data_IF_602306572811
#
_entry.id   IF_602306572811
#
_cell.length_a   1.000
_cell.length_b   1.000
_cell.length_c   1.000
_cell.angle_alpha   90.00
_cell.angle_beta   90.00
_cell.angle_gamma   90.00
#
_symmetry.space_group_name_H-M   'P 1'
#
loop_
_entity.id
_entity.type
_entity.pdbx_description
1 polymer ?
#
# COMPACT_ATOMS: atom_id res chain seq x y z
N UNK A 1 3.79 25.27 -27.38
CA UNK A 1 2.79 26.09 -26.36
C UNK A 1 1.80 25.36 -26.17
N UNK A 2 0.48 25.57 -27.50
CA UNK A 2 -0.78 24.96 -27.32
C UNK A 2 -0.74 23.41 -27.09
N UNK A 3 0.08 22.55 -28.24
CA UNK A 3 0.00 21.11 -28.54
C UNK A 3 0.31 20.83 -27.28
N UNK A 4 1.41 20.97 -26.18
CA UNK A 4 1.34 20.45 -25.17
C UNK A 4 0.40 20.58 -23.91
N UNK A 5 -0.49 21.93 -24.25
CA UNK A 5 -1.07 22.08 -22.99
C UNK A 5 -2.59 21.05 -23.64
N UNK A 6 -2.65 21.04 -25.15
CA UNK A 6 -4.12 20.33 -25.50
C UNK A 6 -3.58 19.15 -24.89
N UNK A 7 -2.47 17.98 -25.12
CA UNK A 7 -2.13 17.27 -24.93
C UNK A 7 -2.26 16.45 -23.39
N UNK A 8 -1.92 17.35 -22.43
CA UNK A 8 -1.40 17.03 -21.19
C UNK A 8 -3.28 17.53 -20.25
N UNK A 9 -3.66 17.97 -20.93
CA UNK A 9 -5.16 18.28 -20.53
C UNK A 9 -5.99 17.07 -21.31
N UNK A 10 -6.31 16.84 -22.13
CA UNK A 10 -6.40 15.23 -23.06
C UNK A 10 -6.34 13.94 -21.68
N UNK A 11 -4.97 13.58 -21.54
CA UNK A 11 -4.11 12.78 -20.51
C UNK A 11 -4.89 13.02 -19.44
N UNK A 12 -4.73 13.67 -18.72
CA UNK A 12 -5.39 14.02 -17.47
C UNK A 12 -7.02 13.85 -17.38
N UNK A 13 -7.89 13.96 -18.78
CA UNK A 13 -9.33 14.10 -18.33
C UNK A 13 -9.64 12.37 -18.62
N UNK A 14 -8.78 12.21 -19.60
CA UNK A 14 -8.94 10.51 -19.89
C UNK A 14 -8.64 9.58 -18.58
N UNK A 15 -7.17 9.80 -18.35
CA UNK A 15 -6.58 9.38 -16.90
C UNK A 15 -7.50 9.44 -16.13
N UNK A 16 -8.32 10.89 -15.49
CA UNK A 16 -9.47 10.67 -14.65
C UNK A 16 -10.69 9.37 -14.69
N UNK A 17 -11.35 9.80 -15.95
CA UNK A 17 -12.17 8.61 -16.10
C UNK A 17 -11.78 6.87 -16.18
N UNK A 18 -10.48 6.97 -16.39
CA UNK A 18 -10.32 5.20 -15.94
C UNK A 18 -9.82 5.34 -14.87
N UNK A 19 -9.06 6.02 -14.22
CA UNK A 19 -8.85 6.00 -12.85
C UNK A 19 -10.25 5.87 -12.09
N UNK A 20 -11.44 6.62 -11.94
CA UNK A 20 -12.54 6.37 -11.39
C UNK A 20 -13.32 4.82 -12.06
N UNK A 21 -13.68 4.87 -13.06
CA UNK A 21 -13.79 3.33 -13.62
C UNK A 21 -12.76 2.40 -12.89
N UNK A 22 -11.49 2.59 -13.32
CA UNK A 22 -11.14 1.16 -11.87
C UNK A 22 -11.34 0.87 -10.65
N UNK A 23 -11.37 2.44 -9.53
CA UNK A 23 -10.98 2.41 -8.22
C UNK A 23 -12.76 2.64 -8.23
N UNK A 24 -13.67 3.39 -8.67
CA UNK A 24 -15.04 3.51 -8.12
C UNK A 24 -15.84 2.28 -8.44
N UNK A 25 -16.21 2.24 -10.21
CA UNK A 25 -16.57 1.14 -10.87
C UNK A 25 -16.88 -0.03 -10.72
N UNK A 26 -15.03 -0.74 -11.32
CA UNK A 26 -14.54 -1.62 -11.10
C UNK A 26 -14.45 -2.77 -10.00
N UNK A 27 -13.75 -1.61 -8.88
CA UNK A 27 -13.10 -1.92 -7.63
C UNK A 27 -11.95 -2.94 -7.77
N UNK A 28 -11.22 -2.34 -8.89
CA UNK A 28 -10.12 -3.63 -9.32
C UNK A 28 -8.70 -2.71 -8.84
N UNK A 29 -8.09 -2.74 -8.06
CA UNK A 29 -6.54 -2.16 -7.78
C UNK A 29 -5.49 -2.68 -8.26
N UNK A 30 -5.81 -3.24 -9.70
CA UNK A 30 -4.59 -4.43 -10.40
C UNK A 30 -3.68 -3.68 -11.18
N UNK A 31 -3.71 -4.77 -11.98
CA UNK A 31 -2.18 -4.59 -13.31
C UNK A 31 -2.78 -3.24 -14.37
N UNK A 32 -4.27 -3.50 -13.88
CA UNK A 32 -4.86 -2.66 -15.36
C UNK A 32 -4.72 -0.67 -14.77
N UNK A 33 -5.15 -0.77 -13.85
CA UNK A 33 -4.69 0.59 -12.74
C UNK A 33 -3.47 0.99 -12.84
N UNK A 34 -2.71 0.12 -12.29
CA UNK A 34 -1.19 0.15 -11.79
C UNK A 34 -0.23 0.16 -12.86
N UNK A 35 -0.48 -0.29 -14.21
CA UNK A 35 0.15 -0.92 -15.05
C UNK A 35 0.34 -0.50 -16.28
N UNK A 36 -0.88 -0.44 -16.44
CA UNK A 36 -1.32 -0.74 -17.99
C UNK A 36 -1.91 1.18 -18.32
N UNK A 37 -2.55 1.64 -17.20
CA UNK A 37 -3.07 3.50 -17.74
C UNK A 37 -1.60 4.24 -17.45
N UNK A 38 -0.86 4.36 -16.44
CA UNK A 38 0.19 5.37 -16.26
C UNK A 38 1.23 4.96 -17.44
N UNK A 39 1.45 3.52 -18.01
CA UNK A 39 2.01 3.49 -19.05
C UNK A 39 1.62 4.11 -20.43
N UNK A 40 -0.03 3.56 -20.37
CA UNK A 40 -1.07 3.74 -21.63
C UNK A 40 -0.78 5.66 -21.88
N UNK A 41 -0.93 6.30 -20.62
CA UNK A 41 -1.10 7.79 -20.70
C UNK A 41 -0.13 8.73 -21.06
N UNK A 42 1.62 7.67 -20.78
CA UNK A 42 2.73 8.28 -21.15
C UNK A 42 2.91 8.56 -22.84
N UNK A 43 2.55 7.12 -23.26
CA UNK A 43 2.71 7.09 -24.64
C UNK A 43 1.64 7.83 -25.21
N UNK A 44 0.52 7.56 -25.23
CA UNK A 44 -0.77 8.61 -25.22
C UNK A 44 -0.11 10.05 -25.84
N UNK A 45 0.09 10.42 -24.72
CA UNK A 45 0.76 12.32 -23.90
C UNK A 45 1.73 12.29 -25.31
N UNK A 46 2.55 11.57 -25.02
CA UNK A 46 3.73 11.74 -26.22
C UNK A 46 3.22 11.57 -27.84
N UNK A 47 2.30 10.61 -28.27
CA UNK A 47 1.77 10.66 -29.95
C UNK A 47 0.88 11.94 -30.01
N UNK A 48 0.10 12.26 -28.97
CA UNK A 48 -1.06 13.44 -29.33
C UNK A 48 -0.21 14.63 -29.41
N UNK A 49 1.11 14.75 -28.60
CA UNK A 49 1.90 15.96 -28.46
C UNK A 49 2.80 16.08 -30.25
N UNK A 50 3.20 15.19 -30.61
CA UNK A 50 3.96 14.91 -31.76
C UNK A 50 2.79 14.84 -32.90
N UNK A 51 1.78 14.47 -32.76
CA UNK A 51 0.98 14.77 -33.69
C UNK A 51 1.24 15.56 -35.25
N UNK A 52 1.32 16.21 -34.79
CA UNK A 52 1.83 17.68 -35.97
C UNK A 52 3.04 18.11 -36.35
N UNK A 53 4.29 17.59 -35.59
CA UNK A 53 5.54 17.35 -35.92
C UNK A 53 6.37 16.52 -35.08
N UNK A 54 7.73 15.70 -35.69
CA UNK A 54 8.33 15.27 -34.49
C UNK A 54 8.87 15.93 -33.44
N UNK A 55 9.09 15.62 -32.06
CA UNK A 55 9.49 16.47 -30.86
C UNK A 55 10.76 15.96 -30.12
N UNK A 56 11.50 16.68 -29.51
CA UNK A 56 12.88 16.12 -29.05
C UNK A 56 12.44 15.63 -28.02
N UNK A 57 13.25 14.62 -27.55
CA UNK A 57 13.14 13.92 -26.18
C UNK A 57 12.80 14.69 -24.84
N UNK A 58 13.28 15.57 -24.39
CA UNK A 58 13.09 15.91 -23.27
C UNK A 58 11.86 16.96 -23.59
N UNK A 59 11.29 17.41 -24.41
CA UNK A 59 9.64 17.58 -24.27
C UNK A 59 8.72 16.45 -24.59
N UNK A 60 8.89 15.69 -24.63
CA UNK A 60 7.90 14.44 -25.13
C UNK A 60 8.34 13.86 -23.52
N UNK A 61 9.60 13.66 -22.77
CA UNK A 61 9.50 13.28 -21.54
C UNK A 61 8.75 14.29 -20.09
N UNK A 62 9.04 15.60 -20.54
CA UNK A 62 8.10 16.19 -19.90
C UNK A 62 6.24 16.15 -19.99
N UNK A 63 5.95 16.02 -21.48
CA UNK A 63 4.60 15.85 -21.52
C UNK A 63 3.74 14.28 -20.88
N UNK A 64 5.20 13.51 -21.12
CA UNK A 64 4.71 12.08 -20.55
C UNK A 64 4.64 12.04 -18.73
N UNK A 65 5.53 13.17 -18.12
CA UNK A 65 5.53 12.77 -16.64
C UNK A 65 4.50 13.61 -16.03
N UNK A 66 4.60 14.96 -16.38
CA UNK A 66 3.46 16.28 -15.98
C UNK A 66 2.09 15.72 -15.76
N UNK A 67 1.58 15.23 -16.95
CA UNK A 67 0.22 14.86 -16.49
C UNK A 67 0.13 14.04 -15.83
N UNK A 68 0.91 13.00 -15.19
CA UNK A 68 0.77 12.32 -14.75
C UNK A 68 0.90 12.55 -12.84
N UNK A 69 1.78 13.37 -12.65
CA UNK A 69 1.62 14.55 -11.43
C UNK A 69 0.03 15.05 -11.14
N UNK A 70 0.14 16.01 -12.14
CA UNK A 70 -1.14 16.97 -12.28
C UNK A 70 -2.70 15.54 -11.74
N UNK A 71 -2.48 14.96 -12.39
CA UNK A 71 -3.81 13.98 -12.59
C UNK A 71 -3.63 13.16 -10.79
N UNK A 72 -1.90 13.04 -10.04
CA UNK A 72 -1.69 12.55 -8.71
C UNK A 72 -2.64 13.73 -7.77
N UNK A 73 -2.58 14.92 -8.19
CA UNK A 73 -2.83 16.54 -7.56
C UNK A 73 -4.38 16.64 -7.94
N UNK A 74 -5.08 16.06 -9.09
CA UNK A 74 -6.40 15.71 -9.23
C UNK A 74 -7.19 15.38 -8.42
N UNK A 75 -6.88 13.85 -7.88
CA UNK A 75 -7.13 12.93 -7.51
C UNK A 75 -7.44 12.93 -6.08
N UNK A 76 -6.38 14.10 -5.48
CA UNK A 76 -6.50 14.63 -4.08
C UNK A 76 -7.30 15.51 -3.73
N UNK A 77 -7.33 16.70 -4.68
CA UNK A 77 -8.10 17.53 -4.94
C UNK A 77 -9.96 16.93 -4.83
N UNK A 78 -10.14 16.14 -5.60
CA UNK A 78 -11.51 15.14 -5.55
C UNK A 78 -11.70 14.09 -4.67
N UNK A 79 -11.15 14.15 -3.81
CA UNK A 79 -10.89 13.20 -2.32
C UNK A 79 -11.13 11.60 -3.04
N UNK A 80 -10.70 11.01 -4.12
CA UNK A 80 -10.70 10.20 -4.44
C UNK A 80 -9.62 9.34 -3.75
N UNK A 81 -8.18 9.59 -3.70
CA UNK A 81 -7.19 9.25 -3.19
C UNK A 81 -6.67 10.21 -2.16
N UNK A 82 -5.74 9.82 -1.26
CA UNK A 82 -4.73 10.84 -0.25
C UNK A 82 -3.61 10.95 -0.51
N UNK A 83 -2.97 11.66 -0.21
CA UNK A 83 -1.95 12.27 -0.07
C UNK A 83 -0.72 10.92 0.07
N UNK A 84 -0.92 9.89 0.88
CA UNK A 84 0.22 9.02 1.28
C UNK A 84 -0.02 8.25 0.16
N UNK A 85 -1.18 7.36 0.02
CA UNK A 85 -1.21 6.22 -1.47
C UNK A 85 -0.63 7.03 -2.55
N UNK A 86 -0.66 8.52 -2.59
CA UNK A 86 -0.68 8.88 -4.22
C UNK A 86 1.49 8.56 -4.21
N UNK A 87 1.91 9.43 -2.77
CA UNK A 87 3.41 9.51 -2.95
C UNK A 87 3.80 7.73 -2.71
N UNK A 88 3.06 6.58 -2.41
CA UNK A 88 3.70 5.34 -2.30
C UNK A 88 3.17 5.11 -4.19
N UNK A 89 2.63 5.18 -4.82
CA UNK A 89 2.33 5.12 -6.36
C UNK A 89 3.33 5.53 -7.25
N UNK A 90 3.64 6.78 -6.53
CA UNK A 90 4.12 8.15 -7.77
C UNK A 90 5.32 7.33 -8.24
N UNK A 91 6.82 7.05 -7.76
CA UNK A 91 7.03 6.65 -8.07
C UNK A 91 7.33 5.25 -9.59
N UNK A 92 6.27 4.41 -8.74
CA UNK A 92 5.86 3.30 -9.69
C UNK A 92 5.89 3.93 -11.14
N UNK A 93 4.06 4.77 -10.80
CA UNK A 93 3.26 5.31 -12.18
C UNK A 93 4.34 6.49 -12.84
N UNK A 94 5.34 7.02 -12.36
CA UNK A 94 6.20 7.92 -13.31
C UNK A 94 6.83 7.01 -14.15
N UNK A 95 7.72 5.80 -13.67
CA UNK A 95 8.57 5.15 -14.18
C UNK A 95 8.24 4.32 -15.00
N UNK A 96 6.58 4.02 -14.78
CA UNK A 96 5.72 3.54 -16.46
C UNK A 96 5.90 4.37 -17.05
N UNK A 97 5.22 5.83 -17.25
CA UNK A 97 4.77 6.70 -17.57
C UNK A 97 5.80 7.49 -18.46
N UNK A 98 7.36 7.52 -17.63
CA UNK A 98 8.48 7.47 -18.74
C UNK A 98 8.68 6.52 -19.58
N UNK A 99 8.61 4.93 -19.18
CA UNK A 99 9.16 4.37 -20.54
C UNK A 99 7.71 4.32 -21.92
N UNK A 100 6.39 4.14 -21.28
CA UNK A 100 5.21 4.88 -21.93
C UNK A 100 5.58 5.97 -23.18
N UNK A 101 6.31 7.12 -22.36
CA UNK A 101 6.80 7.89 -23.31
C UNK A 101 7.73 7.52 -24.33
N UNK A 102 8.84 7.32 -23.84
CA UNK A 102 10.06 6.60 -24.54
C UNK A 102 9.49 5.89 -25.70
N UNK A 103 8.20 5.12 -25.98
CA UNK A 103 8.06 4.15 -26.72
C UNK A 103 7.08 5.31 -27.94
N UNK A 104 6.48 6.56 -27.20
CA UNK A 104 5.79 6.92 -28.00
C UNK A 104 6.65 7.94 -28.80
N UNK A 105 8.33 8.45 -27.97
CA UNK A 105 9.12 9.14 -28.61
C UNK A 105 9.93 8.48 -30.25
N UNK A 106 9.75 7.01 -29.51
CA UNK A 106 10.57 6.24 -30.68
C UNK A 106 9.52 6.11 -32.10
N UNK A 107 8.46 5.84 -31.70
CA UNK A 107 7.18 5.39 -32.64
C UNK A 107 7.02 6.90 -33.33
N UNK A 108 7.20 7.93 -32.91
CA UNK A 108 6.78 9.64 -33.56
C UNK A 108 7.39 9.06 -35.14
N UNK A 109 8.86 8.84 -34.99
CA UNK A 109 9.51 9.01 -36.11
C UNK A 109 9.21 8.04 -37.77
N UNK A 110 8.43 7.09 -37.55
CA UNK A 110 7.60 6.13 -37.92
C UNK A 110 6.13 6.83 -38.09
N UNK A 111 5.49 7.09 -37.56
CA UNK A 111 3.98 8.05 -37.30
C UNK A 111 4.00 8.78 -38.37
N UNK A 112 4.78 9.57 -38.52
CA UNK A 112 4.59 10.74 -39.59
C UNK A 112 4.61 10.56 -41.00
N UNK A 113 4.73 9.49 -41.21
CA UNK A 113 5.00 8.75 -42.87
C UNK A 113 3.46 7.38 -42.89
N UNK A 114 2.63 7.41 -41.40
CA UNK A 114 1.70 6.53 -41.99
C UNK A 114 -0.08 7.00 -41.88
N UNK A 115 -0.89 6.42 -42.70
CA UNK A 115 -2.09 7.00 -42.54
C UNK A 115 -2.76 6.55 -41.21
N UNK A 116 -2.55 5.34 -40.39
CA UNK A 116 -3.33 4.78 -39.36
C UNK A 116 -3.20 5.33 -38.37
N UNK A 117 -2.53 6.28 -37.86
CA UNK A 117 -2.33 6.92 -37.07
C UNK A 117 -3.74 7.23 -35.73
N UNK A 118 -4.26 7.42 -36.44
CA UNK A 118 -5.74 7.53 -35.50
C UNK A 118 -6.57 6.27 -34.56
N UNK A 119 -5.92 5.11 -35.94
CA UNK A 119 -6.07 3.89 -35.24
C UNK A 119 -5.24 3.31 -34.09
N UNK A 120 -4.29 3.54 -34.17
CA UNK A 120 -3.02 3.43 -32.89
C UNK A 120 -3.25 4.03 -31.56
N UNK A 121 -4.05 5.76 -32.25
CA UNK A 121 -4.49 6.40 -30.71
C UNK A 121 -5.77 5.72 -30.35
N UNK A 122 -6.49 5.11 -31.22
CA UNK A 122 -8.00 4.38 -30.91
C UNK A 122 -7.81 2.98 -29.68
N UNK A 123 -6.68 2.56 -30.63
CA UNK A 123 -5.82 0.93 -29.86
C UNK A 123 -5.95 1.49 -27.82
N UNK A 124 -4.58 2.04 -28.13
CA UNK A 124 -4.36 2.77 -26.53
C UNK A 124 -5.38 3.65 -25.80
N UNK A 125 -6.02 3.98 -26.57
CA UNK A 125 -7.67 4.28 -25.66
C UNK A 125 -8.46 3.18 -25.08
N UNK A 126 -8.40 2.10 -25.91
CA UNK A 126 -9.68 1.31 -25.68
C UNK A 126 -9.13 0.08 -24.68
N UNK A 127 -7.31 -0.10 -24.87
CA UNK A 127 -6.55 -1.16 -24.57
C UNK A 127 -6.66 -0.74 -22.60
N UNK A 128 -6.56 0.10 -21.78
CA UNK A 128 -6.73 0.48 -20.94
C UNK A 128 -7.96 -0.03 -20.36
N UNK A 129 -9.33 0.63 -20.50
CA UNK A 129 -10.35 0.07 -19.75
C UNK A 129 -11.10 -1.62 -20.32
N UNK A 130 -9.94 -2.10 -21.28
CA UNK A 130 -10.76 -3.27 -22.16
C UNK A 130 -9.78 -4.40 -20.99
N UNK A 131 -8.36 -3.50 -20.65
CA UNK A 131 -7.76 -4.81 -19.83
C UNK A 131 -8.45 -4.78 -18.09
N UNK A 132 -8.59 -3.31 -17.93
CA UNK A 132 -8.82 -3.25 -16.37
C UNK A 132 -10.51 -4.34 -16.42
N UNK A 133 -11.02 -4.40 -17.37
CA UNK A 133 -12.56 -4.79 -17.09
C UNK A 133 -12.15 -6.60 -17.69
N UNK A 134 -11.40 -7.25 -18.41
CA UNK A 134 -10.23 -8.46 -18.19
C UNK A 134 -10.44 -8.85 -17.33
N UNK A 135 -9.07 -8.11 -16.07
CA UNK A 135 -8.69 -8.19 -14.81
C UNK A 135 -9.74 -9.06 -13.80
N UNK A 136 -10.89 -7.50 -14.00
CA UNK A 136 -11.90 -7.99 -13.00
C UNK A 136 -12.70 -9.22 -13.11
N UNK A 137 -12.87 -10.00 -14.31
CA UNK A 137 -13.01 -11.28 -14.25
C UNK A 137 -12.12 -12.60 -13.86
N UNK A 138 -11.05 -12.08 -13.55
CA UNK A 138 -9.69 -13.17 -13.49
C UNK A 138 -9.33 -13.35 -12.33
N UNK A 139 -9.69 -12.53 -11.13
CA UNK A 139 -9.90 -12.37 -9.71
C UNK A 139 -7.88 -13.30 -9.40
N UNK A 140 -7.16 -12.59 -9.49
CA UNK A 140 -5.79 -13.70 -9.16
C UNK A 140 -6.27 -13.92 -7.24
N UNK A 141 -6.11 -15.35 -6.86
CA UNK A 141 -6.04 -15.38 -5.50
C UNK A 141 -4.82 -14.56 -4.81
N UNK A 142 -5.46 -13.67 -4.03
CA UNK A 142 -4.06 -13.20 -3.30
C UNK A 142 -3.45 -14.04 -2.09
N UNK A 143 -2.36 -13.94 -2.36
CA UNK A 143 -1.19 -14.61 -2.11
C UNK A 143 -1.22 -14.19 -0.61
N UNK A 144 -1.23 -15.16 0.31
CA UNK A 144 -0.99 -14.97 2.01
C UNK A 144 0.76 -14.72 2.58
N UNK A 145 1.26 -13.68 2.61
CA UNK A 145 2.60 -13.04 2.83
C UNK A 145 2.25 -13.67 4.75
N UNK A 146 4.66 -13.32 5.34
CA UNK A 146 4.38 -13.52 6.30
C UNK A 146 5.34 -12.51 6.53
N UNK A 147 5.46 -11.72 7.35
CA UNK A 147 6.68 -11.04 8.01
C UNK A 147 6.93 -11.29 9.57
N UNK A 148 8.04 -11.39 10.13
CA UNK A 148 9.02 -12.01 10.83
C UNK A 148 9.77 -10.96 11.29
N UNK A 149 9.47 -10.20 13.03
CA UNK A 149 10.48 -9.74 13.88
C UNK A 149 10.88 -10.11 14.92
N UNK A 150 12.25 -10.51 15.32
CA UNK A 150 12.59 -10.60 16.09
C UNK A 150 13.60 -9.76 17.41
N UNK A 151 13.73 -9.68 18.22
CA UNK A 151 14.44 -9.13 19.20
C UNK A 151 14.59 -9.67 20.53
N UNK A 152 15.95 -9.31 20.85
CA UNK A 152 16.49 -10.08 22.11
C UNK A 152 16.29 -9.35 23.29
N UNK A 153 15.50 -10.15 24.09
CA UNK A 153 15.23 -9.04 25.74
C UNK A 153 15.82 -9.47 26.95
N UNK A 154 16.18 -8.61 27.70
CA UNK A 154 17.03 -8.98 28.78
C UNK A 154 15.98 -9.63 29.93
N UNK A 155 15.73 -10.61 29.93
CA UNK A 155 14.39 -10.76 30.56
C UNK A 155 14.18 -12.10 30.90
N UNK A 156 13.41 -13.01 31.73
CA UNK A 156 12.92 -14.23 31.46
C UNK A 156 11.68 -14.50 31.02
N UNK A 157 11.38 -15.25 30.24
CA UNK A 157 10.07 -15.77 29.33
C UNK A 157 8.81 -15.28 29.90
N UNK A 158 8.65 -15.49 31.17
CA UNK A 158 7.88 -15.18 32.01
C UNK A 158 7.36 -14.21 32.35
N UNK A 159 8.30 -12.99 32.37
CA UNK A 159 8.51 -11.99 32.39
C UNK A 159 7.67 -11.05 31.12
N UNK A 160 8.46 -11.55 29.98
CA UNK A 160 7.98 -11.11 28.96
C UNK A 160 6.76 -11.64 28.08
N UNK A 161 6.30 -12.74 28.93
CA UNK A 161 4.72 -13.18 28.68
C UNK A 161 3.70 -12.18 29.45
N UNK A 162 4.09 -11.90 30.09
CA UNK A 162 2.78 -11.05 30.77
C UNK A 162 2.64 -9.64 29.46
N UNK A 163 3.78 -9.44 28.76
CA UNK A 163 3.83 -8.31 28.01
C UNK A 163 3.25 -8.34 26.98
N UNK A 164 3.26 -9.62 26.28
CA UNK A 164 2.42 -10.58 25.15
C UNK A 164 1.00 -10.21 25.19
N UNK A 165 0.78 -10.90 26.09
CA UNK A 165 -1.05 -11.15 26.39
C UNK A 165 -1.72 -9.61 26.33
N UNK A 166 -1.24 -8.70 27.10
CA UNK A 166 -1.83 -7.36 27.07
C UNK A 166 -0.57 -6.59 27.70
N UNK A 167 -0.02 -5.65 26.73
CA UNK A 167 0.27 -4.27 26.91
C UNK A 167 -0.62 -2.74 26.95
N UNK A 168 0.25 -2.03 27.94
CA UNK A 168 -0.24 -0.59 28.30
C UNK A 168 0.13 0.17 27.24
N UNK A 169 -0.32 1.78 27.54
CA UNK A 169 -0.34 2.47 26.85
C UNK A 169 1.19 2.76 25.86
N UNK A 170 1.37 2.59 24.51
CA UNK A 170 2.54 3.24 23.91
C UNK A 170 2.75 4.67 23.97
N UNK A 171 4.02 4.85 24.21
CA UNK A 171 4.02 6.36 23.99
C UNK A 171 3.95 6.71 22.32
N UNK A 172 3.48 8.65 22.63
CA UNK A 172 3.53 8.47 20.74
C UNK A 172 4.38 8.08 19.70
N UNK A 173 4.09 7.83 18.17
CA UNK A 173 4.98 7.43 17.90
C UNK A 173 6.14 8.19 17.41
N UNK A 174 7.15 8.26 17.47
CA UNK A 174 8.40 9.20 16.65
C UNK A 174 8.70 9.13 15.25
N UNK A 175 8.05 7.92 14.68
CA UNK A 175 8.44 7.20 13.50
C UNK A 175 7.44 8.49 12.28
N UNK A 176 7.83 8.87 11.03
CA UNK A 176 7.22 9.40 10.07
C UNK A 176 6.10 8.92 9.68
N UNK A 177 6.36 7.71 8.82
CA UNK A 177 5.56 7.07 8.84
C UNK A 177 4.22 7.01 9.51
N UNK A 178 3.70 6.78 11.11
CA UNK A 178 3.38 6.57 12.05
C UNK A 178 2.38 8.25 11.93
N UNK A 179 3.65 9.20 11.60
CA UNK A 179 2.79 10.61 11.57
C UNK A 179 2.30 10.75 10.55
N UNK A 180 2.23 10.63 9.47
CA UNK A 180 2.13 10.17 8.28
C UNK A 180 0.30 9.95 8.16
N UNK A 181 0.07 8.80 9.21
CA UNK A 181 -1.29 8.65 9.14
C UNK A 181 -1.41 6.82 9.11
N UNK A 182 -0.06 6.43 8.77
CA UNK A 182 -0.61 4.88 9.21
C UNK A 182 -0.30 4.46 9.91
N UNK A 183 -1.25 3.38 10.29
CA UNK A 183 -2.35 2.90 11.75
C UNK A 183 -1.22 2.39 12.48
N UNK A 184 -1.39 2.55 13.88
CA UNK A 184 -0.25 2.18 14.58
C UNK A 184 -0.83 1.55 15.83
N UNK A 185 -0.12 0.61 16.81
CA UNK A 185 -1.07 0.12 18.01
C UNK A 185 -0.68 1.18 19.03
N UNK A 186 -1.71 1.35 20.00
CA UNK A 186 -1.38 2.12 21.09
C UNK A 186 -1.57 1.54 22.34
N UNK A 187 -2.46 0.36 22.28
CA UNK A 187 -2.44 -0.53 23.62
C UNK A 187 -3.04 -1.95 23.34
N UNK A 188 -2.92 -2.68 23.84
CA UNK A 188 -3.55 -4.12 23.78
C UNK A 188 -4.49 -5.08 24.85
N UNK A 189 -5.86 -4.93 25.00
CA UNK A 189 -6.62 -4.95 26.20
C UNK A 189 -7.08 -6.59 25.82
N UNK A 190 -7.05 -7.67 26.77
CA UNK A 190 -7.78 -9.23 26.75
C UNK A 190 -9.09 -9.38 27.35
N UNK A 191 -10.42 -9.85 27.02
CA UNK A 191 -11.19 -10.29 27.79
C UNK A 191 -10.98 -11.47 27.88
N UNK A 192 -11.61 -12.58 28.91
CA UNK A 192 -11.30 -13.93 29.32
C UNK A 192 -9.53 -14.12 29.33
N UNK A 193 -9.23 -15.59 29.63
CA UNK A 193 -7.95 -15.97 29.62
C UNK A 193 -7.69 -17.57 28.85
N UNK A 194 -6.46 -18.05 28.48
CA UNK A 194 -6.77 -18.60 27.50
C UNK A 194 -7.27 -18.78 25.71
N UNK A 195 -7.32 -20.20 25.44
CA UNK A 195 -7.77 -20.12 24.17
C UNK A 195 -9.39 -19.82 24.32
N UNK A 196 -9.42 -19.14 23.18
CA UNK A 196 -11.33 -18.43 23.14
C UNK A 196 -11.09 -17.20 23.75
N UNK A 197 -10.08 -16.78 24.81
CA UNK A 197 -10.02 -15.33 24.82
C UNK A 197 -10.10 -14.44 23.86
N UNK A 198 -10.00 -13.35 24.06
CA UNK A 198 -10.38 -12.14 22.63
C UNK A 198 -9.49 -11.39 23.10
N UNK A 199 -8.50 -10.87 22.52
CA UNK A 199 -7.45 -9.83 21.99
C UNK A 199 -8.20 -8.34 21.30
N UNK A 200 -7.94 -7.12 22.11
CA UNK A 200 -8.58 -6.16 21.30
C UNK A 200 -7.23 -5.52 21.23
N UNK A 201 -6.27 -5.37 20.25
CA UNK A 201 -5.44 -4.21 19.92
C UNK A 201 -5.76 -3.00 19.20
N UNK A 202 -5.92 -2.00 20.01
CA UNK A 202 -6.35 -0.82 19.50
C UNK A 202 -4.90 -0.21 19.11
N UNK A 203 -5.71 0.36 17.59
CA UNK A 203 -4.66 1.21 17.25
C UNK A 203 -5.38 2.68 16.83
N UNK A 204 -4.15 3.28 16.03
CA UNK A 204 -4.89 5.01 16.26
C UNK A 204 -5.89 5.11 14.73
N UNK A 205 -6.44 3.88 14.19
CA UNK A 205 -7.18 4.00 13.25
C UNK A 205 -8.83 3.16 13.50
N UNK A 206 -8.65 2.53 14.57
CA UNK A 206 -9.37 1.28 15.15
C UNK A 206 -9.38 0.67 15.98
N UNK A 207 -9.94 -0.43 16.45
CA UNK A 207 -9.49 -1.91 16.79
C UNK A 207 -9.39 -3.23 16.02
N UNK A 208 -8.36 -3.65 16.25
CA UNK A 208 -8.44 -5.29 15.77
C UNK A 208 -9.21 -6.30 16.75
N UNK A 209 -9.63 -7.05 16.33
CA UNK A 209 -10.60 -8.54 17.21
C UNK A 209 -9.53 -9.36 16.87
N UNK A 210 -9.08 -10.26 18.12
CA UNK A 210 -7.59 -11.00 17.84
C UNK A 210 -8.02 -11.82 18.41
N UNK A 211 -9.35 -13.02 18.51
CA UNK A 211 -9.40 -14.22 19.05
C UNK A 211 -8.04 -14.98 19.08
N UNK A 212 -7.98 -15.19 20.33
CA UNK A 212 -6.51 -16.50 20.74
C UNK A 212 -6.95 -17.73 20.55
N UNK A 213 -5.96 -18.26 19.50
CA UNK A 213 -6.23 -19.44 19.31
C UNK A 213 -5.23 -20.51 19.68
N UNK A 214 -3.81 -20.15 20.13
CA UNK A 214 -2.74 -20.88 21.19
C UNK A 214 -2.65 -20.41 21.98
N UNK A 215 -2.74 -21.31 23.21
CA UNK A 215 -2.22 -20.20 24.67
C UNK A 215 -1.26 -21.52 24.80
N UNK A 216 0.09 -20.96 24.88
CA UNK A 216 1.35 -22.15 25.63
C UNK A 216 2.59 -21.22 26.49
N UNK A 217 1.89 -20.77 27.13
CA UNK A 217 2.82 -20.03 28.21
C UNK A 217 4.04 -20.83 28.80
N UNK A 218 5.06 -19.88 28.90
CA UNK A 218 5.48 -19.06 28.41
C UNK A 218 6.16 -18.80 26.99
N UNK A 219 5.56 -19.43 26.01
CA UNK A 219 6.41 -20.00 25.04
C UNK A 219 5.41 -19.01 23.78
N UNK A 220 4.65 -19.51 23.43
CA UNK A 220 3.80 -19.21 22.60
C UNK A 220 2.25 -18.68 22.62
N UNK A 221 2.42 -17.39 22.04
CA UNK A 221 0.82 -17.08 22.00
C UNK A 221 0.43 -16.64 20.38
N UNK A 222 -0.39 -17.27 19.99
CA UNK A 222 -1.06 -17.22 18.36
C UNK A 222 -2.57 -16.68 18.69
N UNK A 223 -3.27 -15.90 18.13
CA UNK A 223 -4.11 -15.50 17.49
C UNK A 223 -4.71 -15.10 16.17
N UNK A 224 -6.00 -15.62 15.79
CA UNK A 224 -6.56 -14.85 13.96
C UNK A 224 -6.61 -13.22 14.62
N UNK A 225 -7.09 -13.10 13.43
CA UNK A 225 -8.05 -11.64 13.42
C UNK A 225 -9.21 -11.49 12.42
N UNK A 226 -10.21 -11.23 13.25
CA UNK A 226 -11.29 -11.43 12.57
C UNK A 226 -12.01 -10.38 12.00
N UNK A 227 -11.49 -8.79 12.52
CA UNK A 227 -12.05 -7.84 12.44
C UNK A 227 -10.73 -6.65 12.21
N UNK A 228 -11.04 -5.92 10.86
CA UNK A 228 -9.50 -5.50 10.13
C UNK A 228 -10.02 -3.74 10.60
N UNK A 229 -9.06 -2.45 11.68
CA UNK A 229 -9.42 -1.53 10.59
C UNK A 229 -9.11 -0.77 9.50
N UNK A 230 -9.23 0.54 9.22
CA UNK A 230 -8.38 0.92 8.35
C UNK A 230 -7.04 1.05 8.22
N UNK A 231 -5.79 0.66 7.48
CA UNK A 231 -4.78 0.42 7.42
C UNK A 231 -3.96 2.05 8.05
N UNK A 232 -4.75 2.40 7.19
CA UNK A 232 -4.01 4.23 7.29
C UNK A 232 -5.40 5.29 7.46
N UNK A 233 -5.16 6.46 8.21
CA UNK A 233 -6.16 7.50 8.15
C UNK A 233 -4.86 8.50 6.69
N UNK A 234 -5.67 8.87 5.91
CA UNK A 234 -4.82 9.50 4.52
C UNK A 234 -4.77 10.84 5.07
N UNK A 235 -3.70 11.45 4.50
CA UNK A 235 -3.47 13.02 4.81
C UNK A 235 -4.06 13.98 3.28
N UNK A 236 -5.72 14.78 3.69
CA UNK A 236 -6.11 15.34 2.60
C UNK A 236 -6.05 16.67 3.36
N UNK A 237 -6.57 17.35 2.56
CA UNK A 237 -7.24 19.15 2.82
C UNK A 237 -8.72 18.74 3.20
N UNK A 238 -9.38 17.73 3.18
CA UNK A 238 -9.99 17.63 3.63
C UNK A 238 -11.14 16.85 4.62
N UNK A 239 -9.47 16.70 5.59
CA UNK A 239 -10.06 15.71 6.48
C UNK A 239 -10.08 14.36 6.47
N UNK A 240 -10.20 13.54 6.68
CA UNK A 240 -10.76 11.87 6.68
C UNK A 240 -10.98 11.46 5.85
N UNK A 241 -10.63 11.19 5.05
CA UNK A 241 -11.06 10.62 3.33
C UNK A 241 -11.06 8.76 3.63
N UNK A 242 -11.57 7.97 3.29
CA UNK A 242 -11.69 6.31 2.83
C UNK A 242 -12.09 5.84 1.98
N UNK A 243 -10.79 6.57 0.87
CA UNK A 243 -10.95 5.72 -0.67
C UNK A 243 -11.06 3.81 -0.14
N UNK A 244 -11.62 3.64 -1.26
CA UNK A 244 -12.10 1.97 -1.39
C UNK A 244 -11.05 0.91 -0.97
N UNK A 245 -9.77 1.54 -1.43
CA UNK A 245 -8.90 0.81 -0.68
C UNK A 245 -8.16 0.33 0.04
N UNK A 246 -8.56 1.20 1.17
CA UNK A 246 -8.72 1.23 2.53
C UNK A 246 -9.61 0.12 3.31
N UNK A 247 -10.41 -0.34 2.58
CA UNK A 247 -11.11 -1.64 3.01
C UNK A 247 -10.99 -2.93 2.35
N UNK A 248 -10.50 -3.65 2.85
CA UNK A 248 -10.77 -4.93 2.40
C UNK A 248 -9.31 -5.34 1.13
N UNK A 249 -8.66 -4.25 0.74
CA UNK A 249 -7.49 -4.80 -0.10
C UNK A 249 -6.08 -4.74 0.79
N UNK A 250 -6.34 -4.99 2.00
CA UNK A 250 -4.73 -5.28 2.85
C UNK A 250 -6.24 -5.77 3.96
N UNK A 251 -5.32 -6.95 4.71
CA UNK A 251 -6.15 -7.88 5.44
C UNK A 251 -5.38 -8.80 6.38
N UNK A 252 -4.90 -8.54 7.32
CA UNK A 252 -4.73 -9.24 8.54
C UNK A 252 -5.17 -10.05 8.67
N UNK A 253 -4.69 -11.60 9.04
CA UNK A 253 -5.26 -12.88 9.20
C UNK A 253 -5.02 -13.48 10.18
N UNK A 254 -3.78 -13.43 10.85
CA UNK A 254 -3.43 -14.15 11.93
C UNK A 254 -1.65 -13.26 12.60
N UNK A 255 -2.00 -13.23 13.75
CA UNK A 255 -0.58 -13.09 14.49
C UNK A 255 0.44 -13.42 15.57
N UNK A 256 1.18 -13.97 15.75
CA UNK A 256 1.63 -14.80 16.97
C UNK A 256 3.28 -14.04 17.66
N UNK A 257 3.11 -14.20 18.87
CA UNK A 257 4.05 -14.09 19.37
C UNK A 257 5.05 -15.61 20.02
N UNK A 258 5.90 -15.57 19.54
CA UNK A 258 7.12 -16.69 19.95
C UNK A 258 8.43 -16.32 21.12
N UNK A 259 8.62 -17.23 21.83
CA UNK A 259 9.45 -16.20 23.07
C UNK A 259 10.16 -17.71 23.18
N UNK A 260 11.56 -17.81 22.70
CA UNK A 260 12.73 -18.66 22.99
C UNK A 260 13.62 -18.58 24.29
N UNK A 261 13.91 -19.11 25.17
CA UNK A 261 14.89 -18.77 26.37
C UNK A 261 16.00 -19.41 25.79
N UNK A 262 16.85 -18.16 26.18
CA UNK A 262 18.38 -17.87 25.75
C UNK A 262 19.20 -18.07 27.21
N UNK A 263 20.57 -18.33 26.99
CA UNK A 263 21.32 -18.68 28.35
C UNK A 263 21.60 -16.84 29.08
N UNK A 264 21.22 -16.67 30.35
CA UNK A 264 21.56 -15.46 31.14
C UNK A 264 20.36 -15.03 31.86
N UNK A 265 19.23 -16.03 31.28
CA UNK A 265 17.96 -15.43 31.75
C UNK A 265 17.10 -13.98 30.64
N UNK A 266 17.96 -14.44 29.33
CA UNK A 266 17.44 -13.91 28.87
C UNK A 266 16.30 -14.49 27.91
N UNK A 267 15.75 -13.54 26.56
CA UNK A 267 14.32 -14.30 26.04
C UNK A 267 14.84 -13.30 24.16
N UNK A 268 14.71 -14.73 23.09
CA UNK A 268 14.26 -13.64 22.01
C UNK A 268 13.32 -13.71 21.86
N UNK A 269 12.35 -12.71 21.88
CA UNK A 269 11.49 -12.58 21.64
C UNK A 269 10.80 -12.37 20.03
N UNK A 270 9.55 -12.90 19.25
CA UNK A 270 9.64 -12.88 18.10
C UNK A 270 7.81 -12.77 17.70
N UNK A 271 7.93 -11.95 16.66
CA UNK A 271 6.49 -11.54 16.17
C UNK A 271 6.58 -11.67 15.03
N UNK A 272 5.07 -12.20 14.95
CA UNK A 272 4.83 -12.78 13.02
C UNK A 272 3.09 -12.48 12.81
N UNK A 273 3.49 -11.90 11.93
CA UNK A 273 2.27 -11.00 10.51
C UNK A 273 1.67 -12.51 10.18
N UNK A 274 0.90 -12.66 9.83
CA UNK A 274 0.37 -13.50 8.20
C UNK A 274 -0.88 -12.44 7.67
N UNK A 275 -1.02 -11.63 6.51
CA UNK A 275 -1.64 -10.82 5.81
C UNK A 275 -1.45 -11.41 4.40
N UNK A 276 -3.03 -10.60 3.77
CA UNK A 276 -3.13 -10.59 2.27
C UNK A 276 -3.20 -9.49 1.83
N UNK A 277 -2.92 -8.81 0.56
CA UNK A 277 -3.35 -8.20 -0.70
C UNK A 277 -3.67 -8.13 -1.41
N UNK A 278 -4.55 -7.63 -2.17
CA UNK A 278 -5.43 -7.86 -3.58
C UNK A 278 -4.80 -6.46 -4.44
N UNK A 279 -3.96 -5.74 -3.95
CA UNK A 279 -3.55 -4.89 -4.92
C UNK A 279 -2.22 -5.33 -5.73
N UNK A 280 -2.09 -4.98 -7.32
CA UNK A 280 -1.30 -5.52 -7.93
C UNK A 280 -0.48 -4.34 -9.00
N UNK A 281 0.97 -4.76 -9.35
CA UNK A 281 1.43 -5.58 -9.07
C UNK A 281 2.01 -5.88 -7.26
N UNK A 282 1.75 -7.66 -7.04
CA UNK A 282 1.50 -8.04 -5.56
C UNK A 282 3.47 -7.55 -5.34
N UNK A 283 4.59 -8.30 -5.74
CA UNK A 283 5.43 -7.50 -5.37
C UNK A 283 5.80 -6.06 -4.78
N UNK A 284 5.48 -5.39 -5.89
CA UNK A 284 5.64 -4.03 -5.19
C UNK A 284 4.99 -3.54 -4.19
N UNK A 285 3.53 -3.80 -3.89
CA UNK A 285 3.26 -3.37 -2.60
C UNK A 285 3.07 -4.33 -1.49
N UNK A 286 4.05 -5.17 -1.82
CA UNK A 286 4.56 -6.58 -0.68
C UNK A 286 5.88 -5.83 -0.12
N UNK A 287 6.92 -4.71 -0.80
CA UNK A 287 7.56 -3.81 -0.28
C UNK A 287 7.58 -2.78 0.59
N UNK A 288 6.41 -2.62 0.54
CA UNK A 288 5.35 -1.40 1.28
C UNK A 288 4.58 -1.85 2.76
N UNK A 289 3.50 -3.32 2.06
CA UNK A 289 3.55 -3.81 3.25
C UNK A 289 4.36 -4.56 4.58
N UNK A 290 5.46 -5.28 3.74
CA UNK A 290 6.62 -5.33 4.83
C UNK A 290 7.45 -4.89 5.92
N UNK A 291 7.53 -3.56 4.82
CA UNK A 291 8.21 -2.24 5.35
C UNK A 291 7.29 -1.65 6.97
N UNK A 292 6.59 -1.37 6.64
CA UNK A 292 5.35 -0.81 6.97
C UNK A 292 4.97 -1.78 8.42
N UNK A 293 5.09 -3.11 8.44
CA UNK A 293 4.64 -4.16 9.31
C UNK A 293 6.00 -4.35 10.08
N UNK A 294 6.76 -4.47 9.69
CA UNK A 294 8.07 -4.55 10.43
C UNK A 294 8.42 -3.34 11.52
N UNK A 295 7.78 -2.30 10.85
CA UNK A 295 7.86 -0.99 11.72
C UNK A 295 6.62 -1.35 12.51
N UNK A 296 5.54 -1.59 13.00
CA UNK A 296 4.53 -1.69 13.80
C UNK A 296 5.33 -3.05 14.83
N UNK A 297 5.84 -4.26 14.23
CA UNK A 297 6.31 -4.97 14.92
C UNK A 297 7.42 -4.47 15.93
N UNK A 298 8.55 -3.95 15.29
CA UNK A 298 9.41 -3.32 16.48
C UNK A 298 9.44 -2.30 17.27
N UNK A 299 8.00 -1.30 17.24
CA UNK A 299 7.20 -0.52 17.93
C UNK A 299 6.74 -1.28 19.14
N UNK A 300 6.31 -2.43 18.76
CA UNK A 300 5.66 -3.18 20.05
C UNK A 300 6.44 -3.91 20.35
N UNK A 301 7.28 -4.32 20.06
CA UNK A 301 8.33 -5.52 20.73
C UNK A 301 9.47 -4.66 21.50
N UNK A 302 10.12 -3.64 21.21
CA UNK A 302 10.14 -2.64 22.24
C UNK A 302 10.12 -2.19 23.60
N UNK A 303 8.55 -1.68 23.35
CA UNK A 303 7.90 -1.43 24.66
C UNK A 303 7.81 -2.70 25.11
N UNK A 304 7.69 -3.75 24.80
CA UNK A 304 7.44 -4.83 25.96
C UNK A 304 8.91 -5.29 26.12
N UNK A 305 10.05 -5.04 25.65
CA UNK A 305 11.39 -5.26 26.24
C UNK A 305 11.25 -4.28 27.15
N UNK A 306 11.35 -3.30 26.82
CA UNK A 306 11.51 -2.13 27.91
C UNK A 306 10.77 -2.34 28.88
N UNK A 307 9.42 -2.48 29.05
CA UNK A 307 8.76 -3.33 30.43
C UNK A 307 9.13 -4.16 31.17
N UNK A 308 9.41 -5.18 30.26
CA UNK A 308 10.14 -5.93 31.01
C UNK A 308 11.47 -6.10 32.10
N UNK A 309 12.30 -5.42 30.91
CA UNK A 309 13.27 -4.93 31.86
C UNK A 309 13.46 -4.54 33.03
N UNK A 310 12.48 -3.69 33.18
CA UNK A 310 12.42 -2.22 34.07
C UNK A 310 11.51 -3.16 35.17
N UNK A 311 10.90 -4.36 34.95
CA UNK A 311 10.51 -5.19 35.72
C UNK A 311 11.27 -6.42 36.71
N UNK A 312 12.64 -6.14 36.31
CA UNK A 312 13.65 -7.04 36.72
C UNK A 312 14.49 -6.59 37.98
N UNK A 313 14.17 -5.12 37.94
CA UNK A 313 15.06 -4.51 39.37
C UNK A 313 13.95 -4.25 40.28
#
# INVERSE_FOLDING_TARGET
>A
MAAAATSIGMTIAIGSVFTVLGTEVLRSYGWGLFVALPFCLGLFSVLVYSYHEPRSYSSCMCVSLVPIALLGAVLILVMIEGLVCILMAAPFALGLAALGGMLGYAIQAGYWLNKDTPVMLSIILLFTPAFQGAERCVKPSAETFEVRTAIEVHAPPEKVWNQVVAFAELPPPKELLFRAGIAYPIRAEISGHGVGAVRHCIFSTGPFTEPIEVWDEPRLLRFGVTANPAPLNELSPYGNIQPPHLHGYFVSKQGQFLLRALPGGRTRLEGTTWYQHTMWPGAYWHLWSDYIIHRIHLRVLEHMRATAEASID
#
